data_IF_871378195174
#
_entry.id   IF_871378195174
#
_cell.length_a   1.000
_cell.length_b   1.000
_cell.length_c   1.000
_cell.angle_alpha   90.00
_cell.angle_beta   90.00
_cell.angle_gamma   90.00
#
_symmetry.space_group_name_H-M   'P 1'
#
loop_
_entity.id
_entity.type
_entity.pdbx_description
1 polymer ?
#
# COMPACT_ATOMS: atom_id res chain seq x y z
N UNK A 1 -45.78 33.29 55.10
CA UNK A 1 -44.26 33.46 55.07
C UNK A 1 -44.40 32.88 54.33
N UNK A 2 -43.12 33.02 53.52
CA UNK A 2 -42.40 33.34 51.70
C UNK A 2 -42.06 31.85 52.03
N UNK A 3 -42.09 31.20 50.94
CA UNK A 3 -40.93 29.93 49.99
C UNK A 3 -41.24 29.07 48.84
N UNK A 4 -41.80 29.53 47.50
CA UNK A 4 -41.00 28.86 46.35
C UNK A 4 -40.34 27.86 46.61
N UNK A 5 -41.10 27.24 45.57
CA UNK A 5 -40.16 25.86 44.82
C UNK A 5 -40.76 25.95 43.45
N UNK A 6 -39.59 26.46 42.36
CA UNK A 6 -39.21 26.98 41.28
C UNK A 6 -39.26 25.35 40.79
N UNK A 7 -39.42 24.47 40.05
CA UNK A 7 -39.30 23.03 39.44
C UNK A 7 -38.58 23.84 38.29
N UNK A 8 -37.67 23.50 38.33
CA UNK A 8 -36.66 24.11 37.24
C UNK A 8 -36.84 22.92 35.87
N UNK A 9 -37.19 23.06 34.96
CA UNK A 9 -37.33 22.13 33.64
C UNK A 9 -35.71 21.93 33.39
N UNK A 10 -35.04 21.20 33.39
CA UNK A 10 -33.66 21.55 33.41
C UNK A 10 -33.47 19.70 32.83
N UNK A 11 -34.33 19.24 31.64
CA UNK A 11 -33.43 18.00 30.81
C UNK A 11 -32.71 19.01 29.60
N UNK A 12 -31.92 19.42 30.02
CA UNK A 12 -30.80 20.05 28.81
C UNK A 12 -29.86 18.77 28.71
N UNK A 13 -30.55 18.15 27.34
CA UNK A 13 -29.81 17.91 26.20
C UNK A 13 -28.14 17.42 26.49
N UNK A 14 -27.84 16.40 26.89
CA UNK A 14 -26.44 15.67 26.61
C UNK A 14 -26.73 15.14 25.37
N UNK A 15 -26.93 15.60 24.67
CA UNK A 15 -26.88 15.06 23.12
C UNK A 15 -25.53 15.03 23.02
N UNK A 16 -24.61 14.17 23.38
CA UNK A 16 -23.38 13.33 22.28
C UNK A 16 -23.24 13.77 21.08
N UNK A 17 -23.48 15.03 20.29
CA UNK A 17 -23.10 15.38 19.08
C UNK A 17 -21.89 14.16 18.91
N UNK A 18 -22.01 12.87 18.13
CA UNK A 18 -21.39 11.99 17.48
C UNK A 18 -20.76 13.12 15.91
N UNK A 19 -19.65 13.68 16.17
CA UNK A 19 -19.24 14.60 15.60
C UNK A 19 -18.39 13.63 14.41
N UNK A 20 -18.91 13.62 13.29
CA UNK A 20 -18.57 13.21 12.21
C UNK A 20 -17.22 13.75 11.89
N UNK A 21 -16.08 12.71 11.80
CA UNK A 21 -15.00 13.14 11.46
C UNK A 21 -14.99 14.16 10.05
N UNK A 22 -13.97 15.02 10.42
CA UNK A 22 -14.29 16.01 8.97
C UNK A 22 -12.67 15.91 8.21
N UNK A 23 -13.58 15.61 7.46
CA UNK A 23 -12.29 15.30 5.85
C UNK A 23 -11.86 16.22 5.42
N UNK A 24 -10.28 16.56 5.92
CA UNK A 24 -9.23 17.49 5.39
C UNK A 24 -8.54 17.77 4.39
N UNK A 25 -9.01 16.40 3.37
CA UNK A 25 -8.70 16.82 2.09
C UNK A 25 -9.34 16.44 0.85
N UNK A 26 -9.02 17.25 -0.16
CA UNK A 26 -9.77 17.28 -1.39
C UNK A 26 -9.14 15.75 -2.18
N UNK A 27 -9.52 14.81 -2.56
CA UNK A 27 -8.95 13.51 -3.26
C UNK A 27 -8.66 13.87 -4.81
N UNK A 28 -8.05 13.38 -5.47
CA UNK A 28 -7.87 13.37 -7.14
C UNK A 28 -9.64 13.72 -7.52
N UNK A 29 -9.96 12.63 -7.11
CA UNK A 29 -11.71 12.19 -7.37
C UNK A 29 -12.78 13.42 -7.27
N UNK A 30 -12.47 13.89 -5.56
CA UNK A 30 -13.34 15.34 -5.43
C UNK A 30 -12.75 16.81 -5.67
N UNK A 31 -11.56 16.47 -6.66
CA UNK A 31 -11.24 17.76 -7.18
C UNK A 31 -11.63 17.64 -8.44
N UNK A 32 -11.55 16.85 -9.32
CA UNK A 32 -12.21 16.34 -10.44
C UNK A 32 -13.83 17.02 -10.61
N UNK A 33 -14.20 16.37 -9.72
CA UNK A 33 -15.79 16.75 -9.34
C UNK A 33 -15.95 17.91 -9.69
N UNK A 34 -15.39 18.83 -8.52
CA UNK A 34 -15.43 20.53 -8.62
C UNK A 34 -14.93 21.35 -9.80
N UNK A 35 -14.29 20.48 -10.45
CA UNK A 35 -13.72 20.69 -11.96
C UNK A 35 -14.42 20.59 -12.71
N UNK A 36 -15.96 20.01 -12.76
CA UNK A 36 -16.72 19.32 -13.61
C UNK A 36 -16.53 18.74 -14.64
N UNK A 37 -15.06 18.10 -14.29
CA UNK A 37 -14.68 16.55 -15.33
C UNK A 37 -14.16 17.42 -16.29
N UNK A 38 -13.55 18.84 -16.76
CA UNK A 38 -13.30 19.51 -17.85
C UNK A 38 -12.44 18.63 -18.96
N UNK A 39 -11.04 18.17 -17.99
CA UNK A 39 -10.37 17.30 -18.54
C UNK A 39 -10.35 16.17 -19.38
N UNK A 40 -11.75 15.12 -18.98
CA UNK A 40 -12.25 13.99 -19.80
C UNK A 40 -13.31 15.02 -20.69
N UNK A 41 -13.66 15.46 -21.01
CA UNK A 41 -14.47 16.22 -21.94
C UNK A 41 -14.30 15.86 -23.26
N UNK A 42 -14.85 15.38 -24.09
CA UNK A 42 -14.87 14.80 -25.57
C UNK A 42 -14.32 13.49 -25.97
N UNK A 43 -13.31 12.91 -24.77
CA UNK A 43 -12.90 11.63 -24.94
C UNK A 43 -13.25 10.43 -24.46
N UNK A 44 -12.95 9.23 -24.93
CA UNK A 44 -13.31 7.83 -24.44
C UNK A 44 -12.54 7.74 -23.48
N UNK A 45 -13.00 7.27 -22.27
CA UNK A 45 -12.40 7.04 -21.01
C UNK A 45 -12.03 5.80 -20.42
N UNK A 46 -10.84 5.28 -20.45
CA UNK A 46 -10.96 4.22 -19.28
C UNK A 46 -10.74 4.38 -17.89
N UNK A 47 -11.02 3.35 -17.50
CA UNK A 47 -10.93 3.56 -15.83
C UNK A 47 -10.05 2.58 -15.24
N UNK A 48 -8.88 2.82 -14.71
CA UNK A 48 -8.03 1.97 -13.77
C UNK A 48 -8.60 1.90 -12.40
N UNK A 49 -9.15 1.01 -11.76
CA UNK A 49 -9.83 0.99 -10.25
C UNK A 49 -10.26 -0.12 -9.45
N UNK A 50 -10.14 0.00 -8.23
CA UNK A 50 -10.78 -1.23 -7.60
C UNK A 50 -12.05 -0.56 -6.05
N UNK A 51 -12.36 -1.34 -5.67
CA UNK A 51 -13.10 -0.95 -4.52
C UNK A 51 -12.82 0.75 -3.69
N UNK A 52 -11.46 0.76 -3.62
CA UNK A 52 -10.90 1.59 -2.71
C UNK A 52 -11.01 3.56 -3.99
N UNK A 53 -11.39 3.02 -5.09
CA UNK A 53 -11.63 4.51 -5.79
C UNK A 53 -12.96 4.84 -5.72
N UNK A 54 -13.52 5.51 -4.44
CA UNK A 54 -14.76 5.98 -4.45
C UNK A 54 -14.43 7.76 -3.72
N UNK A 55 -15.76 8.50 -3.45
CA UNK A 55 -15.58 9.47 -2.92
C UNK A 55 -15.76 10.02 -1.65
N UNK A 56 -16.05 11.03 -1.19
CA UNK A 56 -16.07 11.54 0.30
C UNK A 56 -17.47 10.94 0.77
N UNK A 57 -18.28 10.33 -0.67
CA UNK A 57 -19.78 9.88 -0.13
C UNK A 57 -20.01 8.43 0.43
N UNK A 58 -18.60 7.79 -0.23
CA UNK A 58 -18.34 5.95 -0.52
C UNK A 58 -19.05 5.81 -1.95
N UNK A 59 -19.39 6.65 -3.01
CA UNK A 59 -19.82 6.39 -4.47
C UNK A 59 -18.78 6.27 -5.04
N UNK A 60 -18.48 4.90 -5.89
CA UNK A 60 -17.41 4.79 -6.70
C UNK A 60 -17.20 5.35 -8.07
N UNK A 61 -16.12 5.93 -8.33
CA UNK A 61 -15.38 6.20 -9.20
C UNK A 61 -15.89 5.79 -10.52
N UNK A 62 -16.31 4.69 -10.76
CA UNK A 62 -16.86 4.29 -11.74
C UNK A 62 -18.72 4.77 -12.09
N UNK A 63 -19.29 4.45 -11.08
CA UNK A 63 -20.35 4.92 -11.38
C UNK A 63 -21.00 6.81 -11.06
N UNK A 64 -19.69 7.50 -10.60
CA UNK A 64 -19.66 8.76 -11.17
C UNK A 64 -19.37 9.25 -12.02
N UNK A 65 -18.40 9.00 -12.70
CA UNK A 65 -18.20 8.71 -14.12
C UNK A 65 -18.82 8.37 -15.21
N UNK A 66 -19.62 7.39 -15.11
CA UNK A 66 -20.64 6.94 -15.49
C UNK A 66 -21.99 7.66 -15.98
N UNK A 67 -22.38 8.48 -14.77
CA UNK A 67 -23.53 9.26 -14.79
C UNK A 67 -23.30 10.61 -15.00
N UNK A 68 -21.96 10.85 -15.28
CA UNK A 68 -21.90 12.76 -15.42
C UNK A 68 -21.72 12.40 -17.18
N UNK A 69 -23.05 13.40 -17.18
CA UNK A 69 -23.24 13.78 -19.29
C UNK A 69 -22.33 13.81 -20.21
N UNK A 70 -21.19 14.88 -19.59
CA UNK A 70 -20.31 15.33 -20.14
C UNK A 70 -19.06 14.18 -20.03
N UNK A 71 -18.96 13.22 -19.50
CA UNK A 71 -17.83 11.94 -19.21
C UNK A 71 -18.49 10.43 -20.41
N UNK A 72 -17.45 9.94 -21.35
CA UNK A 72 -18.21 9.45 -21.97
C UNK A 72 -17.13 8.28 -21.63
N UNK A 73 -17.43 7.32 -20.17
CA UNK A 73 -16.55 6.12 -20.13
C UNK A 73 -17.02 4.38 -20.60
N UNK A 74 -15.82 4.07 -20.64
CA UNK A 74 -16.05 3.43 -22.14
C UNK A 74 -15.84 1.95 -21.86
N UNK A 75 -14.61 1.63 -21.10
CA UNK A 75 -14.18 0.75 -20.37
C UNK A 75 -13.70 0.82 -18.96
N UNK A 76 -13.10 -0.51 -18.49
CA UNK A 76 -13.09 -0.56 -17.19
C UNK A 76 -11.58 -1.33 -16.98
N UNK A 77 -10.96 -1.39 -16.15
CA UNK A 77 -9.45 -2.25 -15.87
C UNK A 77 -9.41 -2.68 -14.61
N UNK A 78 -9.47 -3.46 -13.84
CA UNK A 78 -9.09 -4.05 -12.81
C UNK A 78 -7.57 -4.84 -12.63
N UNK A 79 -7.26 -3.82 -11.54
CA UNK A 79 -6.06 -4.50 -10.73
C UNK A 79 -6.43 -5.85 -10.40
N UNK A 80 -5.02 -6.09 -9.13
CA UNK A 80 -4.87 -7.47 -8.48
C UNK A 80 -6.02 -7.60 -7.60
N UNK A 81 -7.34 -7.98 -7.56
CA UNK A 81 -8.76 -8.22 -6.88
C UNK A 81 -9.83 -7.90 -7.53
N UNK A 82 -9.71 -7.50 -8.84
CA UNK A 82 -10.25 -7.07 -9.57
C UNK A 82 -11.14 -5.80 -9.49
N UNK A 83 -12.27 -4.99 -10.27
CA UNK A 83 -12.65 -3.77 -10.16
C UNK A 83 -13.92 -3.51 -8.92
N UNK A 84 -14.85 -4.65 -8.85
CA UNK A 84 -15.73 -4.49 -7.83
C UNK A 84 -14.97 -5.03 -6.64
N UNK A 85 -13.98 -5.99 -6.05
CA UNK A 85 -13.61 -6.77 -4.83
C UNK A 85 -14.16 -7.71 -5.32
N UNK A 86 -14.66 -8.79 -6.35
CA UNK A 86 -15.60 -10.16 -6.23
C UNK A 86 -14.63 -10.96 -6.72
N UNK A 87 -13.26 -10.54 -7.00
CA UNK A 87 -12.31 -11.53 -7.45
C UNK A 87 -11.36 -11.84 -6.37
N UNK A 88 -10.98 -13.15 -6.02
CA UNK A 88 -9.47 -13.56 -5.05
C UNK A 88 -8.49 -12.87 -6.01
N UNK A 89 -7.54 -12.92 -4.67
CA UNK A 89 -5.85 -13.07 -5.37
C UNK A 89 -5.52 -14.46 -6.28
N UNK A 90 -5.24 -14.67 -7.58
CA UNK A 90 -4.44 -15.21 -8.61
C UNK A 90 -5.84 -15.71 -9.16
N UNK A 91 -6.64 -15.42 -9.00
CA UNK A 91 -8.04 -15.88 -10.03
C UNK A 91 -7.96 -15.31 -10.83
N UNK A 92 -8.40 -16.30 -12.73
CA UNK A 92 -8.33 -16.18 -13.68
C UNK A 92 -9.22 -15.12 -13.84
N UNK A 93 -9.73 -14.02 -14.46
CA UNK A 93 -10.72 -12.95 -15.18
C UNK A 93 -10.95 -13.08 -16.11
N UNK A 94 -11.89 -13.85 -17.23
CA UNK A 94 -12.23 -13.63 -18.27
C UNK A 94 -12.42 -11.98 -18.37
N UNK A 95 -12.83 -11.85 -19.94
CA UNK A 95 -13.06 -10.47 -20.41
C UNK A 95 -14.72 -10.37 -19.90
N UNK A 96 -14.97 -9.88 -18.86
CA UNK A 96 -16.16 -9.82 -18.07
C UNK A 96 -17.69 -8.26 -18.51
N UNK A 97 -18.54 -8.33 -17.54
CA UNK A 97 -19.29 -6.99 -18.05
C UNK A 97 -19.35 -6.77 -16.99
N UNK A 98 -19.33 -5.08 -16.35
CA UNK A 98 -19.88 -4.54 -15.07
C UNK A 98 -21.39 -4.78 -15.08
N UNK A 99 -21.63 -5.75 -13.92
CA UNK A 99 -23.74 -5.51 -14.31
C UNK A 99 -24.47 -4.54 -13.90
N UNK A 100 -23.49 -3.49 -13.35
CA UNK A 100 -24.29 -2.34 -13.47
C UNK A 100 -24.56 -0.81 -14.58
N UNK A 101 -22.87 -0.97 -14.70
CA UNK A 101 -23.03 -0.05 -16.10
C UNK A 101 -22.86 -0.73 -17.39
N UNK A 102 -22.82 -2.08 -17.47
CA UNK A 102 -22.23 -3.11 -18.85
C UNK A 102 -21.42 -3.06 -19.38
N UNK A 103 -20.77 -2.11 -18.96
CA UNK A 103 -19.37 -1.94 -19.47
C UNK A 103 -17.93 -2.78 -19.26
N UNK A 104 -17.47 -2.74 -20.50
CA UNK A 104 -16.32 -4.14 -20.38
C UNK A 104 -15.40 -4.13 -19.51
N UNK A 105 -15.09 -4.74 -19.08
CA UNK A 105 -14.32 -5.16 -17.65
C UNK A 105 -12.86 -6.32 -18.36
N UNK A 106 -11.71 -5.21 -17.92
CA UNK A 106 -10.44 -5.90 -18.87
C UNK A 106 -9.80 -6.01 -17.15
N UNK A 107 -9.21 -7.52 -17.29
CA UNK A 107 -7.92 -8.12 -15.88
C UNK A 107 -6.40 -7.16 -16.27
N UNK A 108 -5.92 -6.68 -15.32
CA UNK A 108 -4.94 -5.83 -15.37
C UNK A 108 -4.03 -6.97 -14.57
N UNK A 109 -4.12 -8.18 -14.44
CA UNK A 109 -3.43 -9.58 -13.62
C UNK A 109 -3.11 -10.63 -14.03
N UNK A 110 -2.87 -11.41 -13.64
CA UNK A 110 -1.99 -12.96 -13.72
C UNK A 110 -1.26 -12.70 -15.19
N UNK A 111 -1.98 -13.14 -16.48
CA UNK A 111 -0.96 -13.21 -17.89
C UNK A 111 -0.94 -12.21 -18.61
N UNK A 112 -2.10 -11.11 -17.70
CA UNK A 112 -2.26 -9.74 -18.95
C UNK A 112 -1.98 -8.70 -17.79
N UNK A 113 -0.56 -8.02 -17.56
CA UNK A 113 -0.43 -7.20 -16.06
C UNK A 113 -0.59 -5.87 -16.64
N UNK A 114 -0.30 -5.79 -18.03
CA UNK A 114 -0.08 -4.80 -19.28
C UNK A 114 -1.29 -4.30 -20.11
N UNK A 115 -1.72 -3.31 -20.24
CA UNK A 115 -3.07 -3.28 -21.25
C UNK A 115 -2.35 -3.41 -22.07
N UNK A 116 -3.02 -4.39 -23.06
CA UNK A 116 -3.17 -4.37 -24.84
C UNK A 116 -3.43 -3.64 -25.86
N UNK A 117 -2.69 -3.55 -26.51
CA UNK A 117 -3.21 -2.36 -27.50
C UNK A 117 -4.83 -2.56 -28.05
N UNK A 118 -5.05 -4.31 -28.02
CA UNK A 118 -6.66 -4.17 -28.53
C UNK A 118 -7.47 -3.78 -27.11
N UNK A 119 -7.11 -3.62 -26.10
CA UNK A 119 -7.81 -2.97 -25.33
C UNK A 119 -7.75 -1.87 -24.77
N UNK A 120 -6.83 -1.22 -25.69
CA UNK A 120 -6.76 0.18 -25.66
C UNK A 120 -7.47 1.14 -26.71
N UNK A 121 -7.83 -0.11 -27.64
CA UNK A 121 -7.85 0.57 -28.89
C UNK A 121 -9.32 1.57 -29.10
N UNK A 122 -10.46 1.76 -28.14
CA UNK A 122 -11.87 1.88 -27.64
C UNK A 122 -11.66 3.38 -27.34
N UNK A 123 -10.54 3.59 -26.30
CA UNK A 123 -9.93 4.41 -25.23
C UNK A 123 -8.88 5.61 -25.41
N UNK A 124 -9.36 6.85 -25.22
CA UNK A 124 -7.89 8.07 -25.58
C UNK A 124 -7.23 8.28 -24.44
N UNK A 125 -8.06 8.31 -23.73
CA UNK A 125 -7.46 8.73 -22.00
C UNK A 125 -7.72 7.29 -20.87
N UNK A 126 -6.58 6.75 -20.31
CA UNK A 126 -6.45 5.87 -19.35
C UNK A 126 -6.84 7.20 -17.75
N UNK A 127 -7.64 6.80 -17.05
CA UNK A 127 -7.78 7.32 -15.78
C UNK A 127 -7.81 5.96 -14.24
N UNK A 128 -6.31 6.46 -13.70
CA UNK A 128 -6.36 5.67 -12.82
C UNK A 128 -6.71 5.92 -11.49
N UNK A 129 -7.38 5.82 -10.41
CA UNK A 129 -7.64 5.70 -9.13
C UNK A 129 -8.01 4.49 -8.16
N UNK A 130 -7.24 4.58 -7.45
CA UNK A 130 -6.65 3.63 -6.67
C UNK A 130 -5.91 3.61 -5.46
N UNK A 131 -6.54 3.36 -4.68
CA UNK A 131 -5.67 3.71 -3.10
C UNK A 131 -4.52 2.86 -3.07
N UNK A 132 -3.21 3.54 -2.96
CA UNK A 132 -2.04 2.36 -2.23
C UNK A 132 -1.70 2.20 -0.96
N UNK A 133 -0.36 1.90 -0.29
CA UNK A 133 -0.30 2.12 0.80
C UNK A 133 1.47 2.95 0.78
N UNK A 134 2.04 2.81 0.04
CA UNK A 134 3.25 4.23 -0.08
C UNK A 134 4.50 2.77 0.37
N UNK A 135 4.24 1.44 -0.04
CA UNK A 135 5.15 0.47 -0.33
C UNK A 135 5.36 -0.37 -1.48
N UNK A 136 6.58 -0.60 -2.22
CA UNK A 136 6.99 -1.03 -3.33
C UNK A 136 6.36 -2.13 -3.75
N UNK A 137 6.21 -3.36 -3.00
CA UNK A 137 5.77 -4.96 -3.27
C UNK A 137 4.43 -4.68 -3.49
N UNK A 138 3.52 -3.70 -2.76
CA UNK A 138 1.94 -3.40 -3.28
C UNK A 138 2.03 -3.08 -4.48
N UNK A 139 1.30 -4.23 -5.10
CA UNK A 139 1.11 -4.20 -7.03
C UNK A 139 0.76 -2.95 -7.65
N UNK A 140 -0.41 -2.57 -7.18
CA UNK A 140 -1.20 -1.25 -7.55
C UNK A 140 -0.66 -0.21 -8.25
N UNK A 141 0.70 0.11 -8.03
CA UNK A 141 2.20 0.82 -8.54
C UNK A 141 2.40 0.35 -9.68
N UNK A 142 2.46 -0.69 -9.78
CA UNK A 142 3.07 -1.58 -11.07
C UNK A 142 2.44 -1.50 -11.75
N UNK A 143 0.82 -1.87 -11.32
CA UNK A 143 -0.07 -2.03 -12.44
C UNK A 143 -0.17 -0.53 -12.83
N UNK A 144 -0.23 0.66 -12.22
CA UNK A 144 0.00 2.34 -12.44
C UNK A 144 0.92 2.61 -13.69
N UNK A 145 2.39 2.00 -13.43
CA UNK A 145 3.47 2.39 -14.69
C UNK A 145 3.52 1.48 -15.31
N UNK A 146 2.80 0.11 -15.36
CA UNK A 146 2.34 -0.70 -16.66
C UNK A 146 1.43 0.19 -17.68
N UNK A 147 0.62 0.68 -17.06
CA UNK A 147 -0.43 1.13 -18.10
C UNK A 147 0.01 2.65 -18.29
N UNK A 148 0.82 3.07 -17.60
CA UNK A 148 1.62 4.77 -18.32
C UNK A 148 2.41 3.63 -19.56
N UNK A 149 2.95 3.32 -19.41
CA UNK A 149 4.00 2.17 -20.38
C UNK A 149 3.25 2.13 -21.94
N UNK A 150 1.94 1.53 -21.62
CA UNK A 150 0.92 0.91 -22.26
C UNK A 150 0.12 2.40 -23.12
N UNK A 151 0.27 3.11 -22.60
CA UNK A 151 -0.51 4.59 -22.80
C UNK A 151 0.55 5.45 -24.01
N UNK A 152 2.13 5.60 -23.21
CA UNK A 152 2.76 5.99 -24.13
C UNK A 152 3.07 5.34 -25.53
N UNK A 153 2.99 4.04 -25.20
CA UNK A 153 3.07 2.78 -26.53
C UNK A 153 2.19 3.54 -27.57
N UNK A 154 0.91 3.87 -26.75
CA UNK A 154 -0.10 3.30 -27.87
C UNK A 154 -0.77 4.69 -28.20
N UNK A 155 0.15 6.12 -27.58
CA UNK A 155 -0.57 7.52 -27.57
C UNK A 155 -1.76 7.94 -27.38
N UNK A 156 -1.83 6.95 -25.83
CA UNK A 156 -3.26 7.36 -25.35
C UNK A 156 -2.28 8.31 -23.99
N UNK A 157 -3.41 9.64 -23.32
CA UNK A 157 -3.11 9.83 -22.33
C UNK A 157 -3.15 9.46 -21.19
N UNK A 158 -2.51 9.36 -20.03
CA UNK A 158 -2.69 8.86 -18.62
C UNK A 158 -3.31 10.14 -17.33
N UNK A 159 -4.53 10.27 -16.59
CA UNK A 159 -4.40 10.74 -16.04
C UNK A 159 -4.12 9.88 -14.33
N UNK A 160 -4.08 10.97 -13.43
CA UNK A 160 -3.60 10.12 -11.85
C UNK A 160 -4.92 10.94 -11.09
N UNK A 161 -5.91 10.32 -10.69
CA UNK A 161 -6.68 10.89 -9.99
C UNK A 161 -5.65 10.96 -8.16
N UNK A 162 -5.01 11.89 -7.92
CA UNK A 162 -3.63 11.52 -7.32
C UNK A 162 -4.65 11.18 -5.57
N UNK A 163 -4.06 10.17 -4.70
CA UNK A 163 -4.29 9.92 -3.48
C UNK A 163 -3.34 9.90 -2.47
N UNK A 164 -3.94 10.06 -1.06
CA UNK A 164 -3.01 10.32 0.27
C UNK A 164 -1.60 8.90 0.24
N UNK A 165 -0.47 9.07 -0.05
CA UNK A 165 0.37 7.76 1.23
C UNK A 165 -0.73 7.75 2.00
N UNK A 166 -0.80 6.72 2.42
CA UNK A 166 -1.27 6.32 4.18
C UNK A 166 0.04 6.47 5.27
N UNK A 167 1.04 5.86 4.58
CA UNK A 167 1.88 5.96 5.56
C UNK A 167 3.04 7.75 5.47
N UNK A 168 2.26 8.58 5.07
CA UNK A 168 2.92 9.88 4.87
C UNK A 168 4.35 10.26 3.17
N UNK A 169 4.61 11.23 3.34
CA UNK A 169 5.82 11.50 2.36
C UNK A 169 6.77 11.99 2.50
N UNK A 170 7.36 11.18 4.08
CA UNK A 170 8.71 11.53 5.18
C UNK A 170 9.80 10.38 4.72
N UNK A 171 8.67 9.48 5.46
CA UNK A 171 9.24 8.05 5.29
C UNK A 171 10.44 7.47 3.99
N UNK A 172 11.62 7.08 3.96
CA UNK A 172 12.23 6.66 3.10
C UNK A 172 13.18 5.52 3.21
N UNK A 173 13.10 4.53 2.88
CA UNK A 173 13.16 2.71 3.76
C UNK A 173 13.61 1.80 2.53
N UNK A 174 14.74 1.46 2.43
CA UNK A 174 15.43 0.70 1.54
C UNK A 174 16.07 0.70 0.87
N UNK A 175 16.50 -0.16 -0.24
CA UNK A 175 17.28 0.09 -1.28
C UNK A 175 16.73 0.16 -2.36
N UNK A 176 16.98 0.81 -3.61
CA UNK A 176 16.52 0.90 -5.30
C UNK A 176 16.58 -0.91 -5.68
N UNK A 177 15.82 -1.59 -6.26
CA UNK A 177 15.12 -2.00 -7.20
C UNK A 177 16.54 -2.37 -8.08
N UNK A 178 17.41 -3.26 -8.14
CA UNK A 178 18.50 -4.16 -9.13
C UNK A 178 17.67 -4.63 -10.14
N UNK A 179 18.56 -4.40 -11.29
CA UNK A 179 18.18 -4.92 -13.02
C UNK A 179 17.59 -6.37 -12.98
N UNK A 180 18.38 -7.08 -12.00
CA UNK A 180 17.91 -8.62 -11.66
C UNK A 180 16.73 -9.07 -10.84
N UNK A 181 15.78 -8.02 -10.05
CA UNK A 181 15.41 -8.13 -9.08
C UNK A 181 14.29 -7.41 -9.60
N UNK A 182 13.89 -6.49 -10.86
CA UNK A 182 12.87 -5.95 -11.31
C UNK A 182 11.73 -6.90 -11.71
N UNK A 183 10.86 -6.70 -11.28
CA UNK A 183 9.51 -7.75 -11.25
C UNK A 183 8.01 -6.42 -10.77
N UNK A 184 7.15 -7.58 -11.23
CA UNK A 184 6.01 -6.69 -10.61
C UNK A 184 5.59 -6.35 -9.22
N UNK A 185 6.64 -6.90 -8.43
CA UNK A 185 6.57 -6.74 -6.75
C UNK A 185 7.43 -5.84 -6.32
N UNK A 186 8.19 -5.44 -7.68
CA UNK A 186 9.51 -4.58 -7.49
C UNK A 186 9.37 -3.35 -9.04
N UNK A 187 8.38 -3.07 -9.57
CA UNK A 187 8.46 -2.57 -11.13
C UNK A 187 9.77 -1.69 -10.96
N UNK A 188 10.11 -0.81 -10.48
CA UNK A 188 10.65 0.48 -10.25
C UNK A 188 12.27 0.38 -9.18
N UNK A 189 12.71 1.69 -10.07
CA UNK A 189 13.94 1.53 -9.00
C UNK A 189 13.69 2.79 -8.31
N UNK A 190 13.06 2.23 -6.93
CA UNK A 190 12.56 3.07 -6.06
C UNK A 190 12.75 2.32 -4.78
N UNK A 191 13.06 2.86 -3.05
CA UNK A 191 13.23 2.69 -2.40
C UNK A 191 11.79 1.32 -2.17
N UNK A 192 11.87 0.77 -0.39
CA UNK A 192 11.07 -0.18 0.01
C UNK A 192 9.48 0.87 0.17
N UNK A 193 9.99 1.70 0.73
CA UNK A 193 8.87 2.38 1.27
C UNK A 193 9.62 4.21 0.62
N UNK A 194 8.59 4.42 -0.23
CA UNK A 194 9.44 5.21 -1.24
C UNK A 194 8.68 6.76 -1.25
N UNK A 195 8.35 6.88 0.03
CA UNK A 195 6.95 8.42 0.59
C UNK A 195 6.96 8.97 -0.32
N UNK A 196 6.09 8.91 -2.01
CA UNK A 196 5.49 9.62 -2.66
C UNK A 196 3.93 9.44 -2.78
N UNK A 197 2.97 10.15 -2.83
CA UNK A 197 1.87 9.94 -3.93
C UNK A 197 1.77 9.25 -4.68
N UNK A 198 0.30 8.37 -4.96
CA UNK A 198 0.57 7.58 -6.59
C UNK A 198 0.81 8.97 -7.79
N UNK A 199 0.37 9.97 -7.89
CA UNK A 199 0.79 11.69 -8.70
C UNK A 199 2.02 11.59 -8.46
N UNK A 200 2.82 11.86 -7.33
CA UNK A 200 3.95 12.31 -7.71
C UNK A 200 5.11 11.13 -7.99
N UNK A 201 4.92 9.68 -7.82
CA UNK A 201 5.16 8.60 -8.29
C UNK A 201 5.18 8.87 -10.10
N UNK A 202 4.28 9.07 -10.64
CA UNK A 202 3.64 8.64 -11.85
C UNK A 202 4.13 10.07 -12.50
N UNK A 203 4.59 11.36 -11.89
CA UNK A 203 5.37 12.31 -12.73
C UNK A 203 7.03 11.84 -12.49
N UNK A 204 7.28 10.85 -11.49
CA UNK A 204 8.95 10.75 -11.11
C UNK A 204 9.37 9.51 -12.23
N UNK A 205 8.18 8.69 -12.13
CA UNK A 205 8.87 7.99 -13.55
C UNK A 205 8.43 8.23 -14.94
N UNK A 206 8.12 9.47 -15.15
CA UNK A 206 7.54 9.93 -16.37
C UNK A 206 8.73 10.71 -17.04
N UNK A 207 9.61 11.28 -15.70
CA UNK A 207 10.08 12.58 -15.36
C UNK A 207 12.05 12.18 -15.55
N UNK A 208 12.18 11.25 -14.97
CA UNK A 208 13.26 10.41 -14.85
C UNK A 208 13.40 9.59 -15.79
N UNK A 209 12.64 9.11 -17.10
CA UNK A 209 12.82 8.41 -18.08
C UNK A 209 12.37 6.58 -17.16
N UNK A 210 11.78 6.51 -16.65
CA UNK A 210 11.85 5.32 -15.63
C UNK A 210 10.79 4.51 -16.01
N UNK A 211 9.96 4.40 -17.48
CA UNK A 211 9.44 3.44 -17.68
C UNK A 211 10.28 2.95 -19.54
N UNK A 212 9.51 1.77 -19.49
CA UNK A 212 10.59 0.85 -20.60
C UNK A 212 11.11 1.76 -21.56
N UNK A 213 12.38 1.15 -22.34
CA UNK A 213 12.95 1.97 -23.53
C UNK A 213 13.02 3.77 -23.26
N UNK A 214 13.13 3.87 -21.94
CA UNK A 214 12.80 5.63 -21.71
C UNK A 214 11.83 6.44 -21.90
N UNK A 215 10.65 5.85 -22.03
CA UNK A 215 9.45 6.62 -23.18
C UNK A 215 8.50 7.32 -22.00
N UNK A 216 8.25 8.49 -22.21
CA UNK A 216 7.04 8.99 -21.96
C UNK A 216 5.58 9.25 -22.39
N UNK A 217 5.22 9.13 -21.07
CA UNK A 217 3.65 9.31 -21.44
C UNK A 217 2.91 10.57 -21.42
N UNK A 218 1.92 10.95 -22.26
CA UNK A 218 1.34 12.13 -22.37
C UNK A 218 0.52 12.22 -20.19
N UNK A 219 1.00 12.49 -19.48
CA UNK A 219 0.30 12.32 -18.33
C UNK A 219 -0.13 14.00 -17.65
N UNK A 220 -1.20 13.54 -17.01
CA UNK A 220 -1.83 14.69 -16.49
C UNK A 220 -2.07 14.01 -15.16
N UNK A 221 -1.97 14.86 -13.86
CA UNK A 221 -2.07 14.58 -12.16
C UNK A 221 -2.95 15.76 -11.77
N UNK A 222 -4.12 15.41 -11.50
CA UNK A 222 -5.36 15.72 -10.89
C UNK A 222 -4.99 15.57 -9.31
N UNK A 223 -3.84 16.54 -8.96
CA UNK A 223 -3.77 17.38 -7.53
C UNK A 223 -4.78 17.43 -6.63
N UNK A 224 -5.12 16.58 -5.19
CA UNK A 224 -5.19 16.84 -4.11
C UNK A 224 -4.96 18.00 -3.73
N UNK A 225 -6.03 18.76 -3.10
CA UNK A 225 -6.55 19.74 -1.94
C UNK A 225 -6.31 19.57 -1.26
N UNK A 226 -5.00 20.48 -0.03
CA UNK A 226 -5.14 19.89 1.50
C UNK A 226 -4.01 19.27 2.19
N UNK A 227 -3.91 17.80 1.39
CA UNK A 227 -2.87 16.61 1.94
C UNK A 227 -1.57 17.41 2.25
N UNK A 228 -0.90 16.85 3.32
CA UNK A 228 0.55 17.58 3.31
C UNK A 228 1.34 16.41 3.90
N UNK A 229 3.06 16.33 3.29
CA UNK A 229 3.45 15.54 3.33
C UNK A 229 3.20 14.92 4.98
N UNK A 230 3.48 14.76 6.28
CA UNK A 230 3.49 14.89 7.11
C UNK A 230 2.07 14.35 7.58
N UNK A 231 0.90 14.18 6.49
CA UNK A 231 -0.30 13.45 7.44
C UNK A 231 -0.09 12.08 7.10
N UNK A 232 -0.14 11.25 7.90
CA UNK A 232 -0.46 10.21 8.05
C UNK A 232 -2.25 9.82 7.25
N UNK A 233 -2.52 8.75 6.72
CA UNK A 233 -4.22 8.30 6.45
C UNK A 233 -4.95 9.22 7.62
N UNK A 234 -4.94 9.02 8.77
CA UNK A 234 -6.34 9.04 9.38
C UNK A 234 -6.60 10.68 9.89
N UNK A 235 -4.93 11.82 9.77
CA UNK A 235 -5.10 12.30 9.94
C UNK A 235 -5.99 13.46 8.88
N UNK A 236 -6.04 12.55 7.52
CA UNK A 236 -6.86 13.03 6.35
C UNK A 236 -7.92 13.40 6.61
N UNK A 237 -8.99 12.53 7.90
CA UNK A 237 -10.25 12.64 7.70
C UNK A 237 -11.45 11.64 7.30
N UNK A 238 -10.34 10.70 5.84
CA UNK A 238 -11.23 9.70 4.76
C UNK A 238 -11.15 8.46 5.35
N UNK A 239 -12.38 7.87 5.10
CA UNK A 239 -12.80 6.48 5.56
C UNK A 239 -11.62 5.98 4.93
N UNK A 240 -11.00 4.96 5.55
CA UNK A 240 -10.16 3.62 5.06
C UNK A 240 -11.22 2.23 4.70
N UNK A 241 -11.05 2.26 3.12
CA UNK A 241 -11.84 0.73 2.40
C UNK A 241 -10.36 0.07 2.28
N UNK A 242 -10.34 -0.96 2.49
CA UNK A 242 -9.44 -2.10 2.64
C UNK A 242 -8.72 -2.28 1.31
N UNK A 243 -7.36 -2.24 1.41
CA UNK A 243 -6.53 -1.72 -0.19
C UNK A 243 -6.32 -3.19 -0.18
N UNK A 244 -6.60 -4.19 0.15
CA UNK A 244 -6.26 -5.47 -0.09
C UNK A 244 -7.19 -6.07 1.21
N UNK A 245 -7.93 -7.64 1.32
CA UNK A 245 -8.33 -8.38 2.31
C UNK A 245 -7.26 -8.38 3.76
N UNK A 246 -5.63 -8.31 3.63
CA UNK A 246 -4.98 -8.39 4.74
C UNK A 246 -4.44 -6.93 5.32
N UNK A 247 -5.23 -6.02 4.59
CA UNK A 247 -5.08 -4.44 4.97
C UNK A 247 -6.11 -3.62 5.38
N UNK A 248 -6.87 -4.09 6.22
CA UNK A 248 -8.43 -3.98 6.49
C UNK A 248 -8.83 -2.85 6.89
N UNK A 249 -7.23 -1.85 7.70
CA UNK A 249 -7.28 -0.96 8.45
C UNK A 249 -6.01 -0.04 7.98
N UNK A 250 -6.13 1.94 8.19
CA UNK A 250 -5.30 2.22 7.44
C UNK A 250 -3.73 1.95 8.36
N UNK A 251 -3.85 1.42 9.63
CA UNK A 251 -2.84 1.27 10.31
C UNK A 251 -2.52 0.12 9.46
N UNK A 252 -3.09 -0.48 9.27
CA UNK A 252 -1.96 -2.24 8.39
C UNK A 252 -0.99 -1.56 7.48
N UNK A 253 -1.42 -0.23 6.75
CA UNK A 253 -0.48 -0.05 6.08
C UNK A 253 0.74 0.33 6.70
N UNK A 254 0.82 0.84 7.50
CA UNK A 254 2.31 1.35 8.53
C UNK A 254 3.00 -0.14 8.82
N UNK A 255 1.62 -1.92 8.93
CA UNK A 255 2.15 -2.55 9.63
C UNK A 255 2.85 -3.43 8.57
N UNK A 256 2.61 -3.24 7.02
CA UNK A 256 2.42 -4.31 5.94
C UNK A 256 4.07 -4.08 5.97
N UNK A 257 5.29 -3.28 5.26
CA UNK A 257 6.50 -2.93 5.39
C UNK A 257 7.03 -3.59 6.93
N UNK A 258 6.67 -3.71 8.09
CA UNK A 258 7.03 -4.07 9.31
C UNK A 258 7.38 -5.69 9.13
N UNK A 259 6.34 -6.56 8.61
CA UNK A 259 6.72 -8.16 8.22
C UNK A 259 6.45 -9.00 6.82
N UNK A 260 5.95 -7.75 5.94
CA UNK A 260 5.82 -8.33 5.45
C UNK A 260 6.98 -9.16 3.75
N UNK A 261 7.74 -8.90 4.27
CA UNK A 261 9.22 -9.46 3.24
C UNK A 261 9.53 -10.82 3.64
N UNK A 262 9.53 -10.95 5.25
CA UNK A 262 9.67 -12.06 5.84
C UNK A 262 8.30 -12.99 5.26
N UNK A 263 7.10 -12.07 5.49
CA UNK A 263 5.97 -12.75 4.83
C UNK A 263 5.76 -13.67 3.61
N UNK A 264 6.39 -13.19 2.91
CA UNK A 264 6.98 -14.09 1.49
C UNK A 264 7.69 -15.34 1.76
N UNK A 265 8.07 -15.37 2.25
CA UNK A 265 8.81 -16.76 3.36
C UNK A 265 8.20 -18.00 3.81
N UNK A 266 6.81 -17.27 4.28
CA UNK A 266 5.75 -18.04 5.04
C UNK A 266 6.16 -19.06 6.19
N UNK A 267 7.53 -18.51 6.61
CA UNK A 267 8.09 -19.76 7.87
C UNK A 267 7.54 -18.99 9.27
N UNK A 268 7.34 -18.03 9.41
CA UNK A 268 6.72 -17.55 10.77
C UNK A 268 5.19 -16.88 10.32
N UNK A 269 4.52 -17.04 11.26
CA UNK A 269 3.18 -16.13 11.22
C UNK A 269 3.42 -14.77 11.68
N UNK A 270 3.26 -13.79 10.44
CA UNK A 270 3.51 -12.35 10.98
C UNK A 270 1.82 -11.75 10.74
N UNK A 271 0.66 -12.27 11.21
CA UNK A 271 -0.39 -12.44 11.71
C UNK A 271 -1.79 -12.73 10.14
N UNK A 272 -1.14 -12.55 9.16
CA UNK A 272 -1.79 -13.36 8.27
C UNK A 272 -2.80 -14.23 8.47
N UNK A 273 -3.49 -14.61 8.67
CA UNK A 273 -4.56 -15.73 9.20
C UNK A 273 -4.93 -15.69 10.88
N UNK A 274 -4.36 -14.30 10.92
CA UNK A 274 -5.05 -13.99 11.92
C UNK A 274 -5.72 -12.87 12.39
N UNK A 275 -6.26 -12.27 13.62
CA UNK A 275 -6.88 -10.96 13.01
C UNK A 275 -6.07 -9.31 13.40
N UNK A 276 -5.02 -9.62 13.24
CA UNK A 276 -4.16 -8.54 13.69
C UNK A 276 -2.97 -8.46 12.19
N UNK A 277 -3.24 -8.98 11.01
CA UNK A 277 -2.07 -9.06 10.00
C UNK A 277 -1.13 -7.94 9.71
N UNK A 278 0.16 -8.42 9.65
CA UNK A 278 1.41 -7.76 9.66
C UNK A 278 1.68 -7.16 10.65
N UNK A 279 0.57 -6.86 12.12
CA UNK A 279 1.27 -6.18 13.32
C UNK A 279 2.31 -7.32 14.34
N UNK A 280 2.52 -8.30 13.55
CA UNK A 280 3.22 -9.45 14.54
C UNK A 280 4.18 -10.29 14.13
N UNK A 281 4.56 -11.49 15.16
CA UNK A 281 5.51 -12.61 14.31
C UNK A 281 5.62 -13.75 15.56
N UNK A 282 5.12 -14.49 15.23
CA UNK A 282 5.18 -15.96 15.70
C UNK A 282 5.44 -17.49 15.34
N UNK A 283 5.58 -17.82 16.12
CA UNK A 283 5.82 -19.73 15.51
C UNK A 283 5.74 -20.61 16.65
N UNK A 284 5.71 -22.06 16.38
CA UNK A 284 4.95 -23.27 17.51
C UNK A 284 6.83 -22.89 18.17
N UNK A 285 7.75 -22.98 18.37
CA UNK A 285 8.98 -23.15 18.47
C UNK A 285 9.56 -21.89 19.22
N UNK A 286 8.88 -21.17 19.58
CA UNK A 286 9.25 -19.61 19.92
C UNK A 286 8.61 -19.42 21.49
N UNK A 287 9.34 -18.55 22.53
CA UNK A 287 8.72 -18.23 23.68
C UNK A 287 8.59 -17.06 23.69
N UNK A 288 7.30 -16.39 24.07
CA UNK A 288 6.92 -15.23 23.84
C UNK A 288 7.67 -14.26 24.68
N UNK A 289 7.74 -14.45 25.72
CA UNK A 289 8.42 -13.54 26.87
C UNK A 289 10.05 -13.29 26.67
N UNK A 290 10.63 -14.37 26.27
CA UNK A 290 12.44 -14.34 25.76
C UNK A 290 12.36 -13.63 24.32
N UNK A 291 12.10 -13.63 23.46
CA UNK A 291 11.67 -12.97 22.56
C UNK A 291 11.27 -11.54 23.08
N UNK A 292 10.34 -11.10 23.20
CA UNK A 292 10.09 -9.93 23.76
C UNK A 292 11.23 -8.86 24.42
N UNK A 293 11.75 -10.04 25.67
CA UNK A 293 12.95 -9.07 26.15
C UNK A 293 13.67 -8.97 25.29
N UNK A 294 14.17 -10.06 24.14
CA UNK A 294 15.31 -9.31 23.73
C UNK A 294 15.53 -8.26 22.81
N UNK A 295 14.20 -8.08 21.85
CA UNK A 295 13.83 -7.29 21.21
C UNK A 295 13.53 -5.97 21.69
N UNK A 296 12.79 -6.07 23.24
CA UNK A 296 12.93 -4.50 23.83
C UNK A 296 14.39 -4.01 24.34
N UNK A 297 15.08 -5.30 24.40
CA UNK A 297 16.45 -4.84 24.84
C UNK A 297 17.65 -4.12 23.84
N UNK A 298 17.03 -3.75 22.73
CA UNK A 298 17.57 -3.24 21.78
C UNK A 298 17.00 -1.68 21.72
N UNK A 299 16.25 -1.10 22.41
CA UNK A 299 15.68 0.11 22.82
C UNK A 299 15.44 0.50 21.16
N UNK A 300 14.73 0.04 20.50
CA UNK A 300 13.82 0.54 19.16
C UNK A 300 13.58 1.71 19.18
N UNK A 301 13.72 2.77 18.48
CA UNK A 301 13.14 4.32 18.32
C UNK A 301 11.65 4.01 17.94
N UNK A 302 10.16 4.48 18.96
CA UNK A 302 9.26 4.71 18.65
C UNK A 302 8.40 2.76 18.09
N UNK A 303 9.34 2.01 19.51
CA UNK A 303 8.67 0.45 19.25
C UNK A 303 8.51 -0.07 20.65
N UNK A 304 7.33 -1.05 21.14
CA UNK A 304 7.56 -1.88 22.04
C UNK A 304 6.69 -3.17 21.01
N UNK A 305 7.39 -4.61 21.73
CA UNK A 305 7.17 -5.63 21.65
C UNK A 305 6.37 -6.21 22.34
N UNK A 306 5.18 -6.66 22.70
CA UNK A 306 4.56 -7.22 23.57
C UNK A 306 4.48 -8.58 23.70
N UNK A 307 5.10 -9.29 24.13
CA UNK A 307 4.46 -11.22 24.36
C UNK A 307 3.48 -11.77 24.14
N UNK A 308 2.94 -12.65 22.98
CA UNK A 308 1.92 -12.78 22.37
C UNK A 308 1.57 -14.22 22.70
N UNK A 309 0.69 -15.07 22.85
CA UNK A 309 -0.08 -15.95 22.39
C UNK A 309 -1.24 -16.31 21.45
N UNK A 310 -1.69 -17.43 20.75
CA UNK A 310 -2.18 -17.28 19.56
C UNK A 310 -2.83 -18.80 18.85
N UNK A 311 -3.82 -18.53 18.38
CA UNK A 311 -4.04 -19.99 17.49
C UNK A 311 -4.60 -19.27 16.19
N UNK A 312 -3.81 -18.99 14.70
CA UNK A 312 -4.63 -18.83 13.52
C UNK A 312 -5.36 -19.66 13.06
N UNK A 313 -6.36 -18.79 12.69
CA UNK A 313 -7.58 -19.52 11.84
C UNK A 313 -7.27 -20.37 10.62
N UNK A 314 -6.44 -19.61 9.56
CA UNK A 314 -5.93 -20.05 8.69
C UNK A 314 -4.64 -19.94 8.41
N UNK A 315 -4.10 -20.03 6.97
CA UNK A 315 -2.57 -19.39 6.72
C UNK A 315 -1.24 -20.35 7.34
N UNK A 316 -0.36 -19.72 7.53
CA UNK A 316 1.03 -20.11 8.35
C UNK A 316 0.57 -20.46 9.99
N UNK A 317 0.61 -21.60 10.66
CA UNK A 317 0.15 -22.19 11.45
C UNK A 317 -1.36 -22.63 11.86
N UNK A 318 -2.15 -22.84 11.10
CA UNK A 318 -3.24 -22.67 11.36
C UNK A 318 -3.59 -24.27 12.48
N UNK A 319 -4.32 -23.18 13.29
CA UNK A 319 -5.21 -24.57 14.39
C UNK A 319 -4.04 -24.61 15.47
N UNK A 320 -2.13 -24.19 15.13
CA UNK A 320 -1.27 -24.60 16.30
C UNK A 320 -1.04 -23.12 17.22
N UNK A 321 -0.74 -23.82 18.40
CA UNK A 321 -0.42 -22.77 19.79
C UNK A 321 0.51 -22.41 18.85
N UNK A 322 0.64 -21.08 18.98
CA UNK A 322 1.86 -19.99 18.19
C UNK A 322 2.71 -19.42 19.68
N UNK A 323 4.01 -18.91 19.48
CA UNK A 323 4.29 -17.80 20.49
C UNK A 323 5.00 -17.08 20.06
N UNK A 324 5.24 -15.18 20.43
CA UNK A 324 5.59 -14.78 19.66
C UNK A 324 5.75 -13.21 20.18
N UNK A 325 5.44 -12.58 19.36
CA UNK A 325 5.64 -10.85 19.31
C UNK A 325 4.61 -9.84 18.81
N UNK A 326 3.78 -9.43 19.46
CA UNK A 326 3.17 -8.08 18.75
C UNK A 326 4.22 -6.71 19.20
N UNK A 327 3.93 -6.48 17.78
CA UNK A 327 5.01 -5.10 17.52
C UNK A 327 3.99 -3.64 17.32
N UNK A 328 3.99 -2.79 18.49
CA UNK A 328 3.51 -1.89 19.09
C UNK A 328 3.72 -0.54 18.45
N UNK A 329 3.98 0.07 17.22
CA UNK A 329 4.67 1.29 17.27
C UNK A 329 3.81 2.39 18.31
N UNK A 330 4.35 3.18 18.87
CA UNK A 330 4.10 3.97 19.96
C UNK A 330 4.59 5.38 19.34
N UNK A 331 5.24 5.60 18.51
CA UNK A 331 5.87 6.53 17.53
C UNK A 331 6.18 6.42 16.18
N UNK A 332 5.68 6.92 15.40
CA UNK A 332 5.60 6.52 13.98
C UNK A 332 6.45 7.19 13.45
N UNK A 333 6.39 8.68 13.70
CA UNK A 333 7.89 9.17 13.24
C UNK A 333 9.25 8.49 13.43
N UNK A 334 9.66 7.76 14.12
CA UNK A 334 10.80 7.09 15.06
C UNK A 334 10.67 5.95 14.59
N UNK A 335 9.61 5.31 14.41
CA UNK A 335 9.74 3.95 14.00
C UNK A 335 10.23 3.35 13.00
N UNK A 336 11.41 2.65 12.62
CA UNK A 336 11.99 2.45 11.36
C UNK A 336 11.94 0.91 10.71
N UNK A 337 10.20 1.60 10.00
CA UNK A 337 9.64 0.03 10.18
C UNK A 337 9.92 -1.31 9.43
N UNK A 338 10.45 -0.78 8.00
CA UNK A 338 11.17 -2.26 7.48
C UNK A 338 12.59 -2.80 7.90
N UNK A 339 12.77 -2.03 9.01
CA UNK A 339 13.73 -3.38 9.74
C UNK A 339 13.44 -4.09 10.74
N UNK A 340 12.15 -3.81 11.06
CA UNK A 340 11.50 -4.24 12.43
C UNK A 340 11.69 -6.10 11.92
N UNK A 341 11.62 -6.52 11.28
CA UNK A 341 11.74 -7.76 10.61
C UNK A 341 13.15 -8.37 10.60
N UNK A 342 13.99 -7.76 10.49
CA UNK A 342 15.57 -7.91 10.12
C UNK A 342 16.07 -8.42 11.86
N UNK A 343 15.39 -7.30 12.25
CA UNK A 343 15.63 -7.52 14.04
C UNK A 343 14.77 -8.80 14.38
N UNK A 344 13.94 -8.87 14.27
CA UNK A 344 13.15 -10.03 14.75
C UNK A 344 13.64 -11.53 14.52
N UNK A 345 14.51 -11.52 13.03
CA UNK A 345 15.06 -13.06 12.51
C UNK A 345 16.04 -12.55 13.16
N UNK A 346 16.71 -11.31 13.55
CA UNK A 346 17.93 -11.36 14.32
C UNK A 346 18.15 -12.20 15.51
N UNK A 347 17.08 -11.30 16.78
CA UNK A 347 17.05 -12.21 17.92
C UNK A 347 16.27 -13.26 18.05
N UNK A 348 15.57 -13.86 17.03
CA UNK A 348 15.16 -15.12 16.54
C UNK A 348 16.18 -16.18 16.66
N UNK A 349 17.14 -15.97 15.37
CA UNK A 349 18.10 -17.05 15.51
C UNK A 349 19.43 -16.87 16.47
N UNK A 350 19.56 -15.90 17.30
CA UNK A 350 20.09 -15.90 18.73
C UNK A 350 19.68 -16.54 19.63
N UNK A 351 18.26 -16.76 19.83
CA UNK A 351 17.73 -17.57 20.83
C UNK A 351 17.30 -19.01 20.37
N UNK A 352 17.42 -19.06 18.78
CA UNK A 352 16.95 -20.55 18.53
C UNK A 352 18.14 -20.92 17.00
N UNK A 353 19.08 -20.76 17.25
CA UNK A 353 20.10 -20.80 16.26
C UNK A 353 19.62 -21.84 15.20
N UNK A 354 19.35 -23.12 15.69
CA UNK A 354 18.32 -24.44 14.96
C UNK A 354 17.21 -23.85 14.18
N UNK A 355 16.63 -22.83 14.10
CA UNK A 355 15.56 -22.07 13.44
C UNK A 355 15.87 -20.57 12.19
N UNK A 356 16.90 -20.72 12.68
CA UNK A 356 17.82 -19.51 11.10
C UNK A 356 17.05 -19.52 10.08
N UNK A 357 16.17 -18.31 9.66
CA UNK A 357 15.25 -18.14 8.71
C UNK A 357 15.84 -18.97 7.40
N UNK A 358 16.97 -18.55 6.98
CA UNK A 358 17.11 -18.68 5.25
C UNK A 358 18.01 -20.24 5.79
N UNK A 359 18.23 -20.72 6.53
CA UNK A 359 18.43 -22.26 6.84
C UNK A 359 17.07 -23.21 6.59
N UNK A 360 16.13 -22.55 7.00
CA UNK A 360 14.76 -23.40 7.58
C UNK A 360 13.39 -23.03 6.65
N UNK A 361 13.18 -22.23 6.24
CA UNK A 361 12.28 -21.72 5.20
C UNK A 361 12.66 -22.42 3.75
N UNK A 362 11.48 -22.36 2.96
CA UNK A 362 11.17 -23.03 1.77
C UNK A 362 12.40 -22.37 0.35
N UNK A 363 13.27 -22.95 0.29
CA UNK A 363 14.37 -22.18 -0.49
C UNK A 363 13.29 -21.61 -1.94
N UNK A 364 12.54 -22.42 -2.84
CA UNK A 364 11.85 -21.89 -3.39
C UNK A 364 11.25 -20.55 -3.06
N UNK A 365 10.84 -19.95 -2.31
CA UNK A 365 10.44 -18.43 -1.93
C UNK A 365 11.44 -17.63 -1.98
N UNK A 366 12.95 -18.19 -1.78
CA UNK A 366 14.10 -17.13 -1.65
C UNK A 366 13.95 -15.83 -3.11
N UNK A 367 13.39 -16.80 -4.26
CA UNK A 367 13.63 -15.78 -5.37
C UNK A 367 12.70 -14.35 -5.47
N UNK A 368 11.64 -14.57 -4.25
CA UNK A 368 10.29 -13.76 -4.37
C UNK A 368 10.99 -12.63 -3.29
N UNK A 369 11.70 -13.57 -1.89
CA UNK A 369 12.29 -12.30 -1.05
C UNK A 369 13.33 -11.64 -1.69
N UNK A 370 13.74 -11.86 -2.12
CA UNK A 370 15.60 -11.48 -3.20
C UNK A 370 14.36 -10.15 -3.73
N UNK A 371 13.21 -10.47 -4.73
CA UNK A 371 12.51 -9.94 -5.54
C UNK A 371 12.15 -8.30 -4.54
N UNK A 372 11.11 -8.70 -3.44
CA UNK A 372 10.70 -8.01 -2.94
C UNK A 372 11.69 -7.27 -2.07
N UNK A 373 12.58 -7.37 -1.68
CA UNK A 373 13.62 -6.64 -1.42
C UNK A 373 14.29 -5.68 -2.57
N UNK A 374 14.19 -6.26 -3.64
CA UNK A 374 14.82 -5.65 -4.79
C UNK A 374 16.40 -5.81 -4.50
N UNK A 375 16.45 -6.61 -4.39
CA UNK A 375 18.18 -7.33 -4.09
C UNK A 375 18.35 -8.39 -3.31
N UNK A 376 19.73 -9.15 -4.24
CA UNK A 376 19.47 -10.48 -3.49
C UNK A 376 20.79 -10.15 -2.26
N UNK A 377 21.38 -9.02 -2.25
CA UNK A 377 21.94 -8.68 -1.32
C UNK A 377 21.76 -8.92 0.15
N UNK A 378 20.32 -8.53 0.31
CA UNK A 378 19.52 -8.68 1.58
C UNK A 378 19.83 -9.82 2.23
N UNK A 379 19.34 -11.13 1.42
CA UNK A 379 19.30 -12.26 2.26
C UNK A 379 20.86 -12.39 2.08
N UNK A 380 21.22 -12.64 0.98
CA UNK A 380 23.02 -12.99 1.28
C UNK A 380 23.91 -12.58 2.37
N UNK A 381 23.59 -10.92 2.49
CA UNK A 381 24.46 -10.47 3.95
C UNK A 381 23.94 -11.04 5.21
N UNK A 382 22.86 -10.94 4.57
CA UNK A 382 21.95 -11.17 6.10
C UNK A 382 22.18 -13.02 6.68
N UNK A 383 21.93 -13.63 5.74
CA UNK A 383 22.40 -15.44 5.97
C UNK A 383 23.46 -15.25 6.20
N UNK A 384 24.76 -14.65 5.99
CA UNK A 384 26.07 -14.97 6.90
C UNK A 384 25.83 -15.45 8.34
N UNK A 385 25.32 -14.69 9.30
CA UNK A 385 25.41 -14.58 10.73
C UNK A 385 23.96 -14.12 11.42
N UNK A 386 22.96 -13.73 10.79
CA UNK A 386 21.81 -13.15 11.27
C UNK A 386 21.22 -12.11 11.75
N UNK A 387 22.67 -10.65 11.01
CA UNK A 387 23.03 -9.69 11.76
C UNK A 387 22.75 -8.62 10.82
N UNK A 388 21.62 -7.49 11.19
CA UNK A 388 20.91 -6.82 11.12
C UNK A 388 21.85 -5.74 10.44
N UNK A 389 23.28 -5.35 11.02
CA UNK A 389 24.48 -4.83 11.25
C UNK A 389 25.13 -4.73 9.72
N UNK A 390 25.03 -6.11 9.13
CA UNK A 390 25.71 -6.84 7.77
C UNK A 390 24.82 -6.34 6.23
N UNK A 391 23.56 -5.60 7.05
CA UNK A 391 22.63 -5.21 5.81
C UNK A 391 22.16 -3.83 5.83
N UNK A 392 22.81 -3.19 7.29
CA UNK A 392 21.97 -1.95 7.73
C UNK A 392 22.66 -1.08 6.12
N UNK A 393 23.97 -1.24 5.96
CA UNK A 393 24.23 0.41 5.15
C UNK A 393 23.66 0.05 3.62
N UNK A 394 23.80 -0.97 3.46
CA UNK A 394 22.89 -1.79 1.99
C UNK A 394 21.55 -0.92 1.95
N UNK A 395 20.99 -1.58 3.08
CA UNK A 395 19.02 -0.92 3.21
C UNK A 395 18.74 0.35 2.83
N UNK A 396 20.11 1.65 3.25
CA UNK A 396 20.35 2.71 3.59
C UNK A 396 20.72 3.38 2.54
N UNK A 397 21.99 2.97 1.40
CA UNK A 397 22.72 3.31 0.74
C UNK A 397 21.90 4.34 -0.14
N UNK A 398 20.77 4.48 -0.52
CA UNK A 398 19.96 5.15 -1.86
C UNK A 398 18.91 6.04 -1.05
N UNK A 399 19.37 6.21 0.46
CA UNK A 399 17.48 7.30 0.63
C UNK A 399 17.87 8.27 0.87
N UNK A 400 18.88 9.04 0.57
CA UNK A 400 19.32 10.63 0.92
C UNK A 400 19.37 10.91 -0.88
N UNK A 401 19.95 10.03 -1.59
CA UNK A 401 19.75 10.49 -2.85
C UNK A 401 18.32 10.34 -3.62
N UNK A 402 17.41 9.56 -3.49
CA UNK A 402 16.08 9.50 -3.72
C UNK A 402 15.29 10.77 -3.06
N UNK A 403 15.90 10.84 -1.45
CA UNK A 403 15.38 12.00 -1.31
C UNK A 403 14.72 13.53 -1.78
N UNK A 404 16.11 13.75 -2.57
CA UNK A 404 17.15 14.51 -3.53
C UNK A 404 15.92 14.80 -4.91
N UNK A 405 16.38 13.62 -5.49
CA UNK A 405 15.48 13.84 -6.68
C UNK A 405 14.07 13.67 -6.52
N UNK A 406 13.82 12.77 -5.55
CA UNK A 406 11.93 13.10 -5.15
C UNK A 406 11.37 14.50 -5.28
N UNK A 407 11.77 15.67 -4.34
CA UNK A 407 11.91 16.97 -4.63
C UNK A 407 11.69 17.59 -5.21
N UNK A 408 11.71 16.93 -6.98
CA UNK A 408 12.00 17.68 -8.03
C UNK A 408 10.52 17.38 -8.50
N UNK A 409 9.64 16.18 -7.76
CA UNK A 409 8.07 15.70 -8.19
C UNK A 409 7.38 16.28 -7.04
N UNK A 410 7.89 16.58 -6.27
CA UNK A 410 6.87 17.11 -5.42
C UNK A 410 5.82 17.84 -5.60
N UNK A 411 4.65 17.30 -5.56
CA UNK A 411 3.16 18.36 -5.24
C UNK A 411 3.03 19.08 -4.16
N UNK A 412 3.22 17.86 -3.18
CA UNK A 412 3.00 18.15 -1.44
C UNK A 412 4.20 19.16 -0.73
N UNK A 413 3.83 19.73 0.39
CA UNK A 413 4.36 20.32 1.31
C UNK A 413 4.62 19.52 2.40
#
# INVERSE_FOLDING_TARGET
MKKTITICLLCLLCGSALQAQKIKVKTGIEVLKEQNFRCLEGKRVGLITNPTGVDNRMKSTIDILHEAPNVNLVALYGPEHGVRGDVHAGDHVADMKDASTGLPVHSLYGKTRKATPQMLKDVDVLVYDIQDIGCRSFTYISTMGLAMEAAAENGKEFIVLDRPNPVGGLKIEGNLTEDDCISFVSQFKIPYLYGLTCGELALMLNGERMLKEGRQCNLHVVKMKGWKRKMDYTQTGLQWVPSSPHIPHPHSAFFYPVSGILGELGYMSIGVGYTIPFQMFAAPWMEAEKLAGRLNSLHVPGVVFRPMYLKPFYSVGKGELLQGVQVHITDFGKAPLSELQFLVMQEAAALYPDRAVFDHADKGRFPMFDKVCGSRQIRERFSKRNRWEDIRDYWYKDAEDFRRLSKKHYLYR
#
